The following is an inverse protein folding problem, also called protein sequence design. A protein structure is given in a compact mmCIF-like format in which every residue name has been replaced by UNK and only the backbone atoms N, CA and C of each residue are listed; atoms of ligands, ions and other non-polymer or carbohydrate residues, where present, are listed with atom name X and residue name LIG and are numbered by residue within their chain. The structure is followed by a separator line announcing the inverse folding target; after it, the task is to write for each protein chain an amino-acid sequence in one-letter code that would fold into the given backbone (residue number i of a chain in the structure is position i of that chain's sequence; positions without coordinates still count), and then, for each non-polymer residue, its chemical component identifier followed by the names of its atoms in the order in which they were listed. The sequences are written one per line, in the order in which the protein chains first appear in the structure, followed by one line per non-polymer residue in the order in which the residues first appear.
data_IF_112088562744
#
_entry.id   IF_112088562744
#
_cell.length_a   1.000
_cell.length_b   1.000
_cell.length_c   1.000
_cell.angle_alpha   90.00
_cell.angle_beta   90.00
_cell.angle_gamma   90.00
#
_symmetry.space_group_name_H-M   'P 1'
#
loop_
_entity.id
_entity.type
_entity.pdbx_description
1 polymer ?
#
# COMPACT_ATOMS: atom_id res chain seq x y z
N UNK A 1 4.18 19.09 3.79
CA UNK A 1 4.03 18.74 3.85
C UNK A 1 2.44 18.41 3.09
N UNK A 2 2.48 18.30 3.28
CA UNK A 2 1.72 17.82 3.15
C UNK A 2 0.63 17.16 2.58
N UNK A 3 0.90 16.86 2.65
CA UNK A 3 0.44 15.88 2.53
C UNK A 3 -0.67 15.53 3.06
N UNK A 4 -2.15 16.14 2.97
CA UNK A 4 -2.93 15.92 3.32
C UNK A 4 -4.07 14.63 3.28
N UNK A 5 -3.80 14.08 1.89
CA UNK A 5 -4.61 12.98 1.69
C UNK A 5 -4.07 11.86 1.44
N UNK A 6 -3.13 11.91 2.54
CA UNK A 6 -2.00 10.23 2.08
C UNK A 6 -2.97 9.43 3.37
N UNK A 7 -3.15 8.36 3.03
CA UNK A 7 -3.40 7.42 4.11
C UNK A 7 -2.40 6.49 4.02
N UNK A 8 -2.16 5.59 5.31
CA UNK A 8 -1.12 4.56 5.62
C UNK A 8 -2.11 3.48 6.19
N UNK A 9 -1.27 2.64 5.23
CA UNK A 9 -1.90 0.98 5.53
C UNK A 9 -0.65 0.04 5.40
N UNK A 10 -0.95 -0.72 6.77
CA UNK A 10 0.01 -1.54 7.49
C UNK A 10 -0.06 -2.74 6.46
N UNK A 11 0.62 -3.25 6.02
CA UNK A 11 1.02 -4.66 5.42
C UNK A 11 1.94 -5.11 5.86
N UNK A 12 1.60 -6.32 5.94
CA UNK A 12 2.58 -7.65 6.88
C UNK A 12 3.15 -8.56 5.89
N UNK A 13 4.44 -9.06 5.98
CA UNK A 13 5.01 -10.14 4.93
C UNK A 13 6.13 -9.35 3.45
N UNK A 14 6.19 -8.10 3.99
CA UNK A 14 7.12 -7.37 2.69
C UNK A 14 8.41 -7.26 3.75
N UNK A 15 9.72 -8.23 3.22
CA UNK A 15 10.60 -7.94 4.03
C UNK A 15 11.74 -8.02 2.96
N UNK A 16 11.63 -7.64 1.64
CA UNK A 16 12.26 -7.71 0.16
C UNK A 16 11.98 -5.95 -0.19
N UNK A 17 13.01 -6.11 -1.06
CA UNK A 17 12.74 -4.70 -2.49
C UNK A 17 11.78 -5.08 -2.94
N UNK A 18 12.05 -6.53 -3.60
CA UNK A 18 11.02 -6.72 -4.42
C UNK A 18 9.62 -6.73 -4.10
N UNK A 19 9.71 -7.16 -2.44
CA UNK A 19 8.07 -7.06 -1.90
C UNK A 19 7.57 -5.63 -2.26
N UNK A 20 8.42 -4.84 -1.76
CA UNK A 20 8.11 -3.42 -2.16
C UNK A 20 7.75 -3.03 -3.21
N UNK A 21 8.43 -3.37 -4.11
CA UNK A 21 7.72 -3.05 -5.97
C UNK A 21 6.88 -3.74 -5.96
N UNK A 22 6.55 -4.67 -5.73
CA UNK A 22 5.12 -5.78 -6.22
C UNK A 22 3.98 -4.72 -5.68
N UNK A 23 4.67 -4.85 -4.04
CA UNK A 23 2.92 -3.66 -3.40
C UNK A 23 3.07 -2.24 -4.37
N UNK A 24 4.30 -1.85 -4.76
CA UNK A 24 3.81 -0.84 -5.04
C UNK A 24 3.32 -0.65 -6.36
N UNK A 25 3.79 -1.63 -7.00
CA UNK A 25 3.10 -1.68 -8.51
C UNK A 25 1.06 -2.24 -8.11
N UNK A 26 1.20 -3.34 -7.35
CA UNK A 26 -0.66 -3.48 -7.52
C UNK A 26 -1.29 -2.03 -6.81
N UNK A 27 -0.79 -1.44 -5.90
CA UNK A 27 -1.48 -0.39 -5.50
C UNK A 27 -1.61 0.76 -6.36
N UNK A 28 -0.58 0.91 -7.20
CA UNK A 28 -0.69 1.93 -8.06
C UNK A 28 -1.82 1.94 -9.64
N UNK A 29 -1.93 0.51 -9.36
CA UNK A 29 -2.98 0.19 -10.80
C UNK A 29 -3.93 0.26 -10.48
N UNK A 30 -4.57 0.81 -9.19
CA UNK A 30 -5.84 0.60 -8.60
C UNK A 30 -6.70 2.77 -9.20
N UNK A 31 -7.39 2.62 -9.96
CA UNK A 31 -7.92 3.86 -10.20
C UNK A 31 -7.99 4.89 -9.36
N UNK A 32 -8.18 4.56 -7.72
CA UNK A 32 -8.76 5.78 -6.94
C UNK A 32 -7.22 5.94 -6.25
N UNK A 33 -6.06 5.54 -6.40
CA UNK A 33 -4.77 5.68 -6.39
C UNK A 33 -4.21 6.77 -6.80
N UNK A 34 -3.75 7.92 -6.78
CA UNK A 34 -2.60 8.89 -7.44
C UNK A 34 -0.98 8.25 -7.54
N UNK A 35 -0.97 8.04 -5.75
CA UNK A 35 0.54 7.87 -5.87
C UNK A 35 0.86 6.85 -4.63
N UNK A 36 1.52 5.86 -4.75
CA UNK A 36 1.77 5.42 -3.79
C UNK A 36 3.69 5.17 -3.31
N UNK A 37 3.79 5.18 -1.84
CA UNK A 37 5.09 5.13 -1.54
C UNK A 37 4.96 3.85 -0.53
N UNK A 38 5.57 2.99 -0.66
CA UNK A 38 5.90 2.08 0.01
C UNK A 38 7.13 2.40 1.22
N UNK A 39 6.99 1.84 2.70
CA UNK A 39 8.38 2.59 3.47
C UNK A 39 8.54 0.79 4.02
N UNK A 40 9.09 -0.18 3.83
CA UNK A 40 9.94 -1.57 4.18
C UNK A 40 10.54 -1.50 5.99
N UNK A 41 10.76 -0.54 6.10
CA UNK A 41 10.93 -0.44 7.89
C UNK A 41 9.99 -0.59 8.18
N UNK A 42 9.42 0.12 8.42
CA UNK A 42 7.62 0.28 8.70
C UNK A 42 6.42 -1.13 8.23
N UNK A 43 7.00 -1.01 7.26
CA UNK A 43 5.78 -2.16 7.16
C UNK A 43 4.75 -1.38 6.42
N UNK A 44 4.64 -0.01 5.87
CA UNK A 44 3.30 0.78 6.09
C UNK A 44 3.54 1.30 4.52
N UNK A 45 2.00 1.21 3.57
CA UNK A 45 1.93 1.98 2.44
C UNK A 45 1.57 2.96 2.33
N UNK A 46 1.87 3.88 2.23
CA UNK A 46 1.30 5.35 2.01
C UNK A 46 0.75 5.75 0.65
N UNK A 47 -0.27 6.03 0.49
CA UNK A 47 -1.10 6.12 -0.29
C UNK A 47 -1.69 7.32 -0.52
N UNK A 48 -1.69 7.91 -1.98
CA UNK A 48 -2.21 8.84 -2.18
C UNK A 48 -2.99 9.03 -3.10
N UNK A 49 -4.59 9.58 -2.74
CA UNK A 49 -6.01 9.61 -3.60
C UNK A 49 -6.92 9.00 -2.67
N UNK A 50 -7.75 8.19 -3.15
CA UNK A 50 -9.02 7.81 -2.13
C UNK A 50 -9.16 6.32 -2.28
N UNK A 51 -8.22 5.57 -2.38
CA UNK A 51 -8.86 4.00 -2.14
C UNK A 51 -9.52 3.37 -0.81
N UNK A 52 -10.24 2.76 -1.29
CA UNK A 52 -11.27 1.92 -0.08
C UNK A 52 -10.09 0.91 0.55
N UNK A 53 -10.38 0.85 1.81
CA UNK A 53 -9.44 -0.64 2.73
C UNK A 53 -9.92 -1.68 1.83
N UNK A 54 -10.83 -2.29 1.53
CA UNK A 54 -10.97 -3.43 0.49
C UNK A 54 -10.18 -3.52 -0.66
N UNK A 55 -10.00 -2.23 -1.57
CA UNK A 55 -9.23 -2.29 -2.75
C UNK A 55 -8.10 -2.52 -2.45
N UNK A 56 -7.15 -2.02 -1.54
CA UNK A 56 -5.93 -2.31 -0.84
C UNK A 56 -5.49 -3.41 -0.21
N UNK A 57 -7.01 -3.85 0.46
CA UNK A 57 -6.56 -5.70 0.99
C UNK A 57 -6.77 -6.75 -0.54
N UNK A 58 -7.48 -6.45 -1.14
CA UNK A 58 -7.51 -6.99 -2.12
C UNK A 58 -6.02 -7.08 -3.45
N UNK A 59 -5.71 -6.00 -3.12
CA UNK A 59 -4.24 -5.99 -4.26
C UNK A 59 -3.20 -6.58 -3.36
N UNK A 60 -3.08 -6.52 -2.41
CA UNK A 60 -1.74 -6.37 -1.33
C UNK A 60 -1.95 -8.07 -1.19
N UNK A 61 -3.68 -8.61 -0.66
CA UNK A 61 -3.64 -10.03 -0.75
C UNK A 61 -3.44 -10.98 -1.98
N UNK A 62 -3.42 -10.38 -3.00
CA UNK A 62 -3.27 -11.06 -4.44
C UNK A 62 -2.23 -11.88 -4.58
N UNK A 63 -0.88 -11.00 -4.21
CA UNK A 63 0.33 -11.22 -3.99
C UNK A 63 1.05 -11.92 -3.23
N UNK A 64 0.24 -12.18 -1.40
CA UNK A 64 0.54 -13.17 -0.99
C UNK A 64 0.85 -12.43 0.23
N UNK A 65 0.69 -11.04 0.53
CA UNK A 65 0.85 -10.50 1.68
C UNK A 65 0.00 -10.18 2.26
N UNK A 66 -0.07 -9.51 4.19
CA UNK A 66 -1.28 -9.57 4.63
C UNK A 66 -1.85 -8.29 4.90
N UNK A 67 -3.05 -7.74 5.08
CA UNK A 67 -3.24 -6.52 4.78
C UNK A 67 -3.59 -6.58 6.31
N UNK A 68 -3.00 -5.27 7.21
CA UNK A 68 -3.22 -5.40 8.64
C UNK A 68 -4.27 -4.57 9.13
N UNK A 69 -4.72 -3.19 7.98
CA UNK A 69 -5.49 -2.27 7.95
C UNK A 69 -5.08 -1.10 7.82
N UNK A 70 -5.78 0.08 8.10
CA UNK A 70 -5.49 1.30 8.01
C UNK A 70 -4.99 2.02 9.24
N UNK A 71 -3.79 2.42 9.00
CA UNK A 71 -3.13 3.34 10.45
C UNK A 71 -3.57 4.59 10.89
#
# INVERSE_FOLDING_TARGET
NNVGNKIAFKIDGMSCNHCKANVTKVISNLKSVKEVNVNLSEGVAYVDGNPTDEEIKSAVEAIGFEFKGRI
#
